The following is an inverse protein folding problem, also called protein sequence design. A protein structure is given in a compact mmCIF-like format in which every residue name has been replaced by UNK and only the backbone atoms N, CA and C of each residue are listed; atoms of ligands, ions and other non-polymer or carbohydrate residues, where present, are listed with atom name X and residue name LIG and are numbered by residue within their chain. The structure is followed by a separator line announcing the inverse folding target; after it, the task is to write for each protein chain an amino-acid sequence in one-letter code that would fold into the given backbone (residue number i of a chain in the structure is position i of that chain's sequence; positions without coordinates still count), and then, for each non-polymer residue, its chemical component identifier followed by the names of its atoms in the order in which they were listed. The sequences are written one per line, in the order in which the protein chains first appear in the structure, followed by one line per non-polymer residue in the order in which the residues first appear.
data_IF_371436708374
#
_entry.id   IF_371436708374
#
_cell.length_a   1.000
_cell.length_b   1.000
_cell.length_c   1.000
_cell.angle_alpha   90.00
_cell.angle_beta   90.00
_cell.angle_gamma   90.00
#
_symmetry.space_group_name_H-M   'P 1'
#
loop_
_entity.id
_entity.type
_entity.pdbx_description
1 polymer ?
#
# COMPACT_ATOMS: atom_id res chain seq x y z
N UNK A 1 -21.47 -36.56 16.58
CA UNK A 1 -20.93 -35.90 15.29
C UNK A 1 -21.60 -34.38 15.72
N UNK A 2 -20.61 -34.00 15.33
CA UNK A 2 -20.45 -32.51 15.07
C UNK A 2 -20.18 -31.85 16.85
N UNK A 3 -19.02 -31.63 17.55
CA UNK A 3 -17.66 -30.64 16.69
C UNK A 3 -18.10 -29.18 17.14
N UNK A 4 -17.66 -28.52 18.47
CA UNK A 4 -17.15 -27.43 19.05
C UNK A 4 -17.43 -26.73 18.31
N UNK A 5 -18.33 -25.08 17.95
CA UNK A 5 -18.46 -23.92 17.30
C UNK A 5 -18.07 -23.19 18.70
N UNK A 6 -16.91 -21.68 18.49
CA UNK A 6 -16.98 -20.87 19.36
C UNK A 6 -15.94 -20.93 20.41
N UNK A 7 -15.13 -21.08 20.79
CA UNK A 7 -14.16 -20.17 21.00
C UNK A 7 -13.79 -19.04 20.94
N UNK A 8 -14.11 -17.61 21.04
CA UNK A 8 -13.46 -16.30 20.20
C UNK A 8 -12.06 -16.81 20.98
N UNK A 9 -10.73 -16.25 20.19
CA UNK A 9 -9.41 -16.29 20.97
C UNK A 9 -9.37 -14.64 21.27
N UNK A 10 -9.27 -14.96 23.12
CA UNK A 10 -9.28 -13.22 23.56
C UNK A 10 -7.91 -13.32 23.59
N UNK A 11 -7.02 -12.40 22.70
CA UNK A 11 -5.48 -12.12 23.26
C UNK A 11 -5.67 -11.27 23.99
N UNK A 12 -5.10 -10.98 25.32
CA UNK A 12 -5.22 -10.56 26.18
C UNK A 12 -3.81 -8.89 25.69
N UNK A 13 -3.97 -8.12 26.48
CA UNK A 13 -3.33 -6.76 25.80
C UNK A 13 -2.24 -7.07 26.01
N UNK A 14 -1.73 -7.67 26.88
CA UNK A 14 0.07 -8.46 27.10
C UNK A 14 0.36 -9.28 25.71
N UNK A 15 -0.48 -10.42 25.66
CA UNK A 15 -0.01 -11.39 24.97
C UNK A 15 -0.02 -10.57 22.99
N UNK A 16 -0.96 -9.36 22.59
CA UNK A 16 -0.30 -8.58 21.61
C UNK A 16 0.48 -7.95 22.13
N UNK A 17 0.59 -7.53 22.90
CA UNK A 17 1.93 -6.40 22.77
C UNK A 17 3.51 -7.34 22.45
N UNK A 18 3.26 -8.47 23.16
CA UNK A 18 4.68 -9.64 23.08
C UNK A 18 4.45 -9.76 21.64
N UNK A 19 3.45 -10.46 20.90
CA UNK A 19 3.30 -10.82 19.12
C UNK A 19 4.00 -9.34 18.35
N UNK A 20 3.53 -8.36 18.70
CA UNK A 20 3.46 -7.25 18.27
C UNK A 20 5.38 -6.98 18.16
N UNK A 21 6.03 -6.92 19.38
CA UNK A 21 7.49 -7.04 20.01
C UNK A 21 8.09 -8.53 19.12
N UNK A 22 8.00 -9.73 19.08
CA UNK A 22 8.86 -10.43 18.50
C UNK A 22 8.47 -10.38 17.02
N UNK A 23 7.37 -9.67 16.11
CA UNK A 23 7.24 -9.21 14.83
C UNK A 23 8.14 -8.37 14.29
N UNK A 24 8.39 -7.12 15.62
CA UNK A 24 9.66 -6.24 15.36
C UNK A 24 10.39 -6.62 14.96
N UNK A 25 11.20 -7.41 16.10
CA UNK A 25 12.29 -8.66 16.08
C UNK A 25 12.68 -9.69 15.08
N UNK A 26 11.74 -10.58 14.35
CA UNK A 26 11.72 -10.94 13.53
C UNK A 26 12.02 -10.36 11.94
N UNK A 27 10.82 -9.06 12.08
CA UNK A 27 11.64 -8.01 10.69
C UNK A 27 13.16 -7.82 10.57
N UNK A 28 13.49 -7.26 12.05
CA UNK A 28 14.74 -6.52 11.71
C UNK A 28 16.11 -7.67 12.01
N UNK A 29 15.70 -9.37 12.45
CA UNK A 29 16.49 -10.16 12.01
C UNK A 29 16.61 -10.34 10.53
N UNK A 30 15.48 -10.42 9.91
CA UNK A 30 15.41 -10.94 8.47
C UNK A 30 15.94 -9.50 7.77
N UNK A 31 15.98 -8.38 8.01
CA UNK A 31 16.51 -7.23 7.13
C UNK A 31 17.73 -7.54 7.57
N UNK A 32 18.34 -7.84 8.29
CA UNK A 32 19.88 -8.03 8.54
C UNK A 32 20.42 -9.12 7.37
N UNK A 33 19.40 -10.51 7.30
CA UNK A 33 19.92 -11.55 6.95
C UNK A 33 19.77 -10.80 5.39
N UNK A 34 18.86 -10.11 4.55
CA UNK A 34 18.33 -9.80 3.82
C UNK A 34 19.60 -8.69 3.20
N UNK A 35 20.42 -7.53 4.16
CA UNK A 35 21.33 -7.02 3.83
C UNK A 35 22.81 -8.16 3.85
N UNK A 36 23.14 -9.20 4.21
CA UNK A 36 24.13 -9.77 4.34
C UNK A 36 23.98 -10.75 2.98
N UNK A 37 23.11 -11.03 2.11
CA UNK A 37 22.97 -11.28 0.83
C UNK A 37 23.13 -10.58 -0.41
N UNK A 38 23.88 -10.30 -1.66
CA UNK A 38 23.76 -10.17 -2.67
C UNK A 38 22.53 -10.57 -3.18
N UNK A 39 21.12 -9.81 -2.92
CA UNK A 39 19.97 -10.54 -4.18
C UNK A 39 20.24 -9.99 -5.24
N UNK A 40 20.24 -11.07 -6.33
CA UNK A 40 19.73 -10.08 -7.85
C UNK A 40 18.58 -9.54 -7.91
N UNK A 41 18.96 -8.61 -9.17
CA UNK A 41 17.93 -7.44 -9.38
C UNK A 41 16.82 -8.24 -10.65
N UNK A 42 15.55 -8.31 -10.46
CA UNK A 42 14.60 -9.39 -11.21
C UNK A 42 13.69 -8.05 -12.32
N UNK A 43 13.90 -8.46 -13.27
CA UNK A 43 12.87 -7.87 -14.15
C UNK A 43 11.87 -8.42 -14.46
N UNK A 44 10.45 -8.17 -14.46
CA UNK A 44 9.31 -9.14 -13.85
C UNK A 44 8.26 -8.09 -15.34
N UNK A 45 7.49 -9.16 -15.71
CA UNK A 45 6.43 -8.73 -17.02
C UNK A 45 4.78 -8.73 -15.99
N UNK A 46 4.26 -7.96 -15.51
CA UNK A 46 2.99 -8.19 -14.71
C UNK A 46 1.42 -7.71 -15.95
N UNK A 47 0.29 -8.62 -16.32
CA UNK A 47 -0.70 -8.74 -16.11
C UNK A 47 -1.02 -7.39 -15.94
N UNK A 48 -2.37 -6.85 -16.57
CA UNK A 48 -2.83 -5.66 -16.24
C UNK A 48 -4.39 -5.83 -15.34
N UNK A 49 -4.06 -7.24 -14.51
CA UNK A 49 -4.90 -7.85 -13.09
C UNK A 49 -3.93 -7.68 -12.02
N UNK A 50 -2.38 -7.11 -12.00
CA UNK A 50 -1.76 -7.30 -11.60
C UNK A 50 -0.62 -8.89 -11.39
N UNK A 51 -1.03 -9.51 -12.24
CA UNK A 51 -0.44 -11.12 -12.10
C UNK A 51 0.65 -11.12 -12.77
N UNK A 52 1.76 -11.76 -12.43
CA UNK A 52 3.21 -11.93 -12.73
C UNK A 52 3.09 -12.82 -13.68
N UNK A 53 3.39 -12.30 -14.77
CA UNK A 53 3.13 -13.36 -16.18
C UNK A 53 4.23 -13.54 -16.69
N UNK A 54 5.73 -13.02 -16.17
CA UNK A 54 6.87 -13.71 -16.60
C UNK A 54 7.64 -12.81 -15.49
N UNK A 55 9.15 -13.77 -15.51
CA UNK A 55 10.13 -13.13 -15.45
C UNK A 55 11.15 -12.59 -16.47
N UNK A 56 11.20 -11.75 -16.79
CA UNK A 56 12.49 -11.91 -18.15
C UNK A 56 13.92 -11.46 -17.98
N UNK A 57 14.35 -11.31 -16.81
CA UNK A 57 15.79 -11.13 -16.46
C UNK A 57 16.09 -11.10 -14.56
N UNK A 58 16.89 -11.85 -14.58
CA UNK A 58 17.66 -12.05 -13.26
C UNK A 58 19.08 -11.67 -13.23
N UNK A 59 19.41 -11.04 -12.41
CA UNK A 59 20.93 -10.05 -12.84
C UNK A 59 21.52 -9.40 -11.59
N UNK A 60 22.89 -10.11 -11.43
CA UNK A 60 23.47 -9.25 -9.91
C UNK A 60 24.20 -7.84 -10.13
N UNK A 61 24.27 -7.41 -11.27
CA UNK A 61 24.52 -6.33 -11.18
C UNK A 61 23.38 -4.78 -11.95
N UNK A 62 23.29 -3.93 -11.07
CA UNK A 62 22.41 -3.06 -11.03
C UNK A 62 22.13 -2.08 -12.43
N UNK A 63 23.75 -1.50 -13.51
CA UNK A 63 23.60 -0.91 -14.36
C UNK A 63 23.33 -2.01 -15.23
N UNK A 64 23.16 -3.47 -15.33
CA UNK A 64 22.67 -4.12 -16.62
C UNK A 64 21.36 -4.57 -16.47
N UNK A 65 20.61 -4.70 -15.07
CA UNK A 65 19.16 -4.75 -14.84
C UNK A 65 18.55 -3.22 -15.49
N UNK A 66 19.23 -2.08 -14.82
CA UNK A 66 18.14 -0.85 -15.55
C UNK A 66 18.46 -1.04 -16.95
N UNK A 67 19.32 -1.48 -17.60
CA UNK A 67 19.97 -1.72 -19.41
C UNK A 67 18.08 -2.96 -19.91
N UNK A 68 18.34 -3.60 -18.93
CA UNK A 68 17.15 -5.06 -19.70
C UNK A 68 15.87 -4.49 -18.78
N UNK A 69 15.79 -3.76 -18.04
CA UNK A 69 14.26 -3.09 -17.61
C UNK A 69 13.80 -2.30 -18.84
N UNK A 70 14.56 -0.73 -18.96
CA UNK A 70 14.87 0.00 -20.81
C UNK A 70 13.99 -0.73 -21.76
N UNK A 71 14.89 -2.00 -21.48
CA UNK A 71 14.88 -2.82 -22.65
C UNK A 71 13.38 -3.60 -23.16
N UNK A 72 13.23 -3.73 -21.92
CA UNK A 72 11.62 -4.72 -21.81
C UNK A 72 10.65 -3.47 -21.52
N UNK A 73 10.48 -2.44 -21.24
CA UNK A 73 9.55 -1.82 -21.13
C UNK A 73 9.24 -1.21 -22.66
N UNK A 74 10.31 -0.91 -23.59
CA UNK A 74 10.39 -0.64 -24.65
C UNK A 74 9.84 -1.90 -25.38
N UNK A 75 10.20 -3.02 -25.67
CA UNK A 75 9.86 -4.57 -25.91
C UNK A 75 7.90 -4.54 -25.69
N UNK A 76 7.47 -4.34 -24.52
CA UNK A 76 6.15 -4.76 -23.89
C UNK A 76 5.43 -2.95 -23.89
N UNK A 77 4.77 -1.95 -24.67
CA UNK A 77 4.02 -1.10 -24.71
C UNK A 77 2.87 -1.08 -24.54
N UNK A 78 2.60 -1.06 -23.28
CA UNK A 78 0.80 -1.31 -22.45
C UNK A 78 0.84 -2.14 -21.72
N UNK A 79 2.13 -3.13 -21.19
CA UNK A 79 2.26 -4.09 -20.22
C UNK A 79 2.45 -3.37 -19.15
N UNK A 80 2.81 -4.05 -17.65
CA UNK A 80 3.03 -3.59 -16.48
C UNK A 80 4.88 -4.01 -16.51
N UNK A 81 6.13 -2.99 -16.68
CA UNK A 81 7.39 -3.77 -16.02
C UNK A 81 7.89 -3.40 -14.83
N UNK A 82 8.40 -4.36 -13.67
CA UNK A 82 9.11 -3.99 -12.87
C UNK A 82 10.30 -4.24 -12.35
N UNK A 83 11.39 -3.42 -12.33
CA UNK A 83 12.77 -3.80 -11.68
C UNK A 83 12.38 -3.98 -9.88
N UNK A 84 12.84 -4.90 -9.77
CA UNK A 84 12.67 -5.05 -8.15
C UNK A 84 14.02 -6.16 -7.88
N UNK A 85 13.91 -5.83 -6.32
CA UNK A 85 14.80 -6.75 -5.55
C UNK A 85 14.17 -7.74 -4.19
N UNK A 86 14.25 -8.72 -4.36
CA UNK A 86 12.84 -9.56 -3.31
C UNK A 86 12.16 -9.06 -3.56
N UNK A 87 11.35 -8.59 -2.72
CA UNK A 87 10.08 -7.80 -2.15
C UNK A 87 9.93 -6.54 -2.64
N UNK A 88 11.13 -5.87 -2.71
CA UNK A 88 10.97 -3.88 -2.87
C UNK A 88 10.92 -4.05 -4.39
N UNK A 89 10.07 -2.84 -4.76
CA UNK A 89 9.99 -2.65 -6.35
C UNK A 89 10.86 -1.61 -6.34
N UNK A 90 12.05 -1.21 -7.41
CA UNK A 90 12.95 0.01 -7.60
C UNK A 90 12.72 0.78 -8.38
N UNK A 91 12.13 0.14 -9.41
CA UNK A 91 11.47 0.75 -10.71
C UNK A 91 10.44 0.27 -11.39
N UNK A 92 9.54 0.97 -11.89
CA UNK A 92 8.22 0.57 -12.72
C UNK A 92 8.02 1.00 -13.87
N UNK A 93 7.05 0.69 -14.35
CA UNK A 93 6.91 1.67 -15.83
C UNK A 93 5.64 0.56 -16.24
N UNK A 94 4.88 1.34 -17.23
CA UNK A 94 3.36 1.22 -17.90
C UNK A 94 2.26 0.93 -17.11
N UNK A 95 1.24 0.66 -17.09
CA UNK A 95 0.18 1.52 -16.40
C UNK A 95 -0.19 0.39 -15.04
N UNK A 96 -0.58 1.17 -14.17
CA UNK A 96 -0.94 0.19 -12.97
C UNK A 96 -2.08 -0.90 -13.38
N UNK A 97 -1.64 -1.81 -12.28
CA UNK A 97 -3.02 -2.91 -12.39
C UNK A 97 -4.55 -2.44 -12.13
N UNK A 98 -5.67 -2.75 -12.54
CA UNK A 98 -6.80 -2.28 -12.02
C UNK A 98 -6.70 -3.27 -11.28
N UNK A 99 -7.51 -3.15 -9.87
CA UNK A 99 -7.41 -3.21 -8.89
C UNK A 99 -8.83 -4.01 -8.93
N UNK A 100 -9.41 -5.00 -8.68
CA UNK A 100 -10.89 -5.16 -8.51
C UNK A 100 -11.41 -4.49 -7.40
N UNK A 101 -12.72 -3.76 -7.52
CA UNK A 101 -12.97 -3.10 -6.73
C UNK A 101 -13.21 -3.59 -5.39
N UNK A 102 -13.36 -4.81 -4.83
CA UNK A 102 -13.30 -5.78 -3.78
C UNK A 102 -12.29 -5.06 -3.13
N UNK A 103 -11.06 -4.72 -3.78
CA UNK A 103 -9.97 -5.04 -2.68
C UNK A 103 -9.68 -3.30 -1.75
N UNK A 104 -10.01 -2.37 -3.30
CA UNK A 104 -10.57 -0.74 -2.14
C UNK A 104 -11.44 -1.15 -1.20
N UNK A 105 -11.99 -1.68 -0.30
CA UNK A 105 -13.00 -1.97 0.75
C UNK A 105 -11.77 -2.10 2.37
N UNK A 106 -10.26 -3.17 1.64
CA UNK A 106 -9.61 -3.01 2.48
C UNK A 106 -8.48 -1.79 2.88
N UNK A 107 -8.45 -0.81 2.59
CA UNK A 107 -7.93 0.37 2.14
C UNK A 107 -8.73 1.50 2.95
N UNK A 108 -10.05 1.27 2.93
CA UNK A 108 -10.97 2.53 3.37
C UNK A 108 -10.42 2.06 5.37
N UNK A 109 -10.26 3.11 6.00
CA UNK A 109 -10.32 3.26 7.33
C UNK A 109 -11.77 2.69 7.96
N UNK A 110 -11.89 1.70 8.75
CA UNK A 110 -13.45 1.47 9.60
C UNK A 110 -14.05 3.16 9.78
N UNK A 111 -15.31 2.91 9.55
CA UNK A 111 -15.84 4.08 9.83
C UNK A 111 -15.75 4.31 11.29
N UNK A 112 -15.71 5.49 12.00
CA UNK A 112 -15.40 5.69 13.07
C UNK A 112 -16.64 5.60 13.28
N UNK A 113 -17.18 4.69 14.77
CA UNK A 113 -18.71 4.71 15.43
C UNK A 113 -18.20 5.98 16.31
N UNK A 114 -19.27 7.41 15.92
CA UNK A 114 -18.73 8.51 16.68
C UNK A 114 -18.59 10.00 15.70
N UNK A 115 -19.59 10.08 14.41
CA UNK A 115 -19.56 11.78 14.51
C UNK A 115 -21.08 11.76 14.63
N UNK A 116 -21.87 12.18 15.91
CA UNK A 116 -22.83 12.93 16.07
C UNK A 116 -23.31 14.42 15.07
N UNK A 117 -24.24 14.14 14.07
CA UNK A 117 -24.71 14.85 12.88
C UNK A 117 -25.00 16.21 13.93
N UNK A 118 -25.39 16.52 14.98
CA UNK A 118 -25.62 17.61 15.63
C UNK A 118 -24.45 18.99 15.60
N UNK A 119 -24.00 18.90 15.33
CA UNK A 119 -22.46 19.93 15.66
C UNK A 119 -22.49 21.01 14.64
N UNK A 120 -22.85 20.80 13.78
CA UNK A 120 -22.37 21.29 12.07
C UNK A 120 -23.63 22.74 11.50
N UNK A 121 -24.32 22.80 12.55
CA UNK A 121 -25.39 23.60 12.80
C UNK A 121 -25.37 25.29 13.30
N UNK A 122 -23.73 25.12 13.87
CA UNK A 122 -23.51 26.79 14.15
C UNK A 122 -22.86 27.10 13.84
N UNK A 123 -21.65 26.98 12.52
CA UNK A 123 -20.93 27.98 11.93
C UNK A 123 -21.34 28.60 10.60
N UNK A 124 -22.49 28.26 10.05
CA UNK A 124 -22.78 28.82 8.70
C UNK A 124 -23.86 30.19 9.11
N UNK A 125 -23.85 30.54 10.49
CA UNK A 125 -24.85 31.44 11.07
C UNK A 125 -23.92 32.87 10.89
N UNK A 126 -22.56 32.86 11.15
CA UNK A 126 -21.42 33.70 11.41
C UNK A 126 -21.02 34.45 10.54
N UNK A 127 -20.75 33.41 9.51
CA UNK A 127 -20.22 34.25 8.01
C UNK A 127 -21.28 35.44 6.98
N UNK A 128 -22.70 34.97 7.67
CA UNK A 128 -23.21 35.63 6.75
C UNK A 128 -23.59 37.62 7.48
N UNK A 129 -22.93 38.09 8.54
CA UNK A 129 -23.38 38.86 9.27
C UNK A 129 -21.59 39.91 8.88
N UNK A 130 -20.81 39.18 8.56
CA UNK A 130 -19.96 40.15 7.80
C UNK A 130 -19.94 41.08 6.90
N UNK A 131 -20.80 40.69 5.42
CA UNK A 131 -21.07 41.66 4.60
C UNK A 131 -21.88 42.63 4.36
N UNK A 132 -22.88 43.04 5.28
CA UNK A 132 -23.89 43.94 5.27
C UNK A 132 -23.31 44.91 5.68
N UNK A 133 -22.37 45.03 6.52
CA UNK A 133 -21.06 46.33 7.37
C UNK A 133 -20.40 47.15 6.26
N UNK A 134 -20.14 46.92 5.40
CA UNK A 134 -19.66 47.38 4.43
C UNK A 134 -19.99 48.63 3.43
N UNK A 135 -21.51 48.94 3.49
CA UNK A 135 -21.88 49.19 2.27
C UNK A 135 -22.36 50.83 2.81
N UNK A 136 -22.20 51.08 4.24
CA UNK A 136 -22.86 52.65 4.88
C UNK A 136 -21.73 53.19 5.21
N UNK A 137 -20.53 53.13 4.79
CA UNK A 137 -19.87 54.13 4.65
C UNK A 137 -19.06 54.15 3.74
N UNK A 138 -19.53 55.06 2.27
CA UNK A 138 -18.93 55.38 1.42
C UNK A 138 -20.07 56.94 0.65
#
# INVERSE_FOLDING_TARGET
MAARLGRGFRVTPLTARLVVVALRHYADDLAADIAASPHPYQVRLWSLRGELVSELAVVNDLATAHGAFDAASLANPGQRVTLGQQARILMESGPQPIMPAEERTLLLPPPQPGSSIDDKLKDTQTVMRYHDRRRQER
#
